data_IF_760155831564
#
_entry.id   IF_760155831564
#
_cell.length_a   1.000
_cell.length_b   1.000
_cell.length_c   1.000
_cell.angle_alpha   90.00
_cell.angle_beta   90.00
_cell.angle_gamma   90.00
#
_symmetry.space_group_name_H-M   'P 1'
#
loop_
_entity.id
_entity.type
_entity.pdbx_description
1 polymer ?
#
# COMPACT_ATOMS: atom_id res chain seq x y z
N UNK A 1 12.86 -6.62 -46.00
CA UNK A 1 13.55 -5.44 -44.88
C UNK A 1 12.77 -5.78 -43.65
N UNK A 2 14.64 -6.41 -42.96
CA UNK A 2 13.68 -7.09 -41.77
C UNK A 2 13.52 -5.91 -40.91
N UNK A 3 12.04 -5.39 -40.22
CA UNK A 3 11.72 -4.74 -39.11
C UNK A 3 12.48 -5.21 -37.70
N UNK A 4 13.82 -4.34 -37.57
CA UNK A 4 14.30 -4.54 -36.49
C UNK A 4 13.52 -4.46 -35.37
N UNK A 5 13.03 -5.43 -34.50
CA UNK A 5 12.86 -5.40 -33.19
C UNK A 5 13.49 -5.09 -32.11
N UNK A 6 13.09 -3.35 -31.72
CA UNK A 6 14.07 -2.67 -31.26
C UNK A 6 13.34 -3.03 -29.28
N UNK A 7 14.36 -3.65 -28.94
CA UNK A 7 14.58 -3.93 -27.32
C UNK A 7 13.80 -2.59 -26.91
N UNK A 8 12.81 -3.13 -26.13
CA UNK A 8 11.54 -1.72 -25.26
C UNK A 8 12.11 -1.87 -23.81
N UNK A 9 13.58 -2.07 -23.08
CA UNK A 9 13.66 -1.61 -21.95
C UNK A 9 14.38 -0.15 -22.31
N UNK A 10 13.85 0.72 -21.57
CA UNK A 10 14.25 2.18 -21.92
C UNK A 10 14.49 2.55 -20.43
N UNK A 11 15.11 2.50 -20.38
CA UNK A 11 15.97 3.45 -18.69
C UNK A 11 15.05 4.43 -18.49
N UNK A 12 14.33 5.15 -19.59
CA UNK A 12 14.52 6.38 -18.83
C UNK A 12 15.29 7.61 -19.38
N UNK A 13 14.53 8.54 -19.84
CA UNK A 13 15.36 9.97 -20.16
C UNK A 13 15.34 11.01 -19.15
N UNK A 14 16.29 11.85 -18.53
CA UNK A 14 16.48 12.42 -17.52
C UNK A 14 15.13 13.56 -17.79
N UNK A 15 14.69 14.15 -18.75
CA UNK A 15 13.69 14.94 -19.01
C UNK A 15 12.16 13.94 -18.56
N UNK A 16 12.25 13.18 -18.42
CA UNK A 16 11.18 12.15 -18.20
C UNK A 16 11.03 12.19 -16.67
N UNK A 17 11.60 12.77 -15.57
CA UNK A 17 11.69 13.11 -14.54
C UNK A 17 10.88 14.34 -14.13
N UNK A 18 11.48 15.15 -15.17
CA UNK A 18 10.36 16.54 -14.86
C UNK A 18 9.25 16.51 -15.80
N UNK A 19 9.01 15.39 -16.29
CA UNK A 19 8.03 16.20 -17.06
C UNK A 19 6.48 16.19 -16.24
N UNK A 20 5.82 16.71 -16.54
CA UNK A 20 4.38 17.14 -15.86
C UNK A 20 3.40 16.18 -15.90
N UNK A 21 3.40 15.18 -16.55
CA UNK A 21 2.46 13.66 -16.50
C UNK A 21 3.66 12.91 -15.52
N UNK A 22 4.28 12.65 -15.75
CA UNK A 22 5.49 11.87 -14.60
C UNK A 22 5.27 12.44 -13.55
N UNK A 23 5.24 13.86 -13.05
CA UNK A 23 4.71 14.11 -11.92
C UNK A 23 3.07 13.92 -11.14
N UNK A 24 2.18 14.23 -12.27
CA UNK A 24 1.16 13.76 -12.06
C UNK A 24 0.73 12.32 -11.32
N UNK A 25 1.76 11.00 -12.27
CA UNK A 25 1.61 10.18 -12.19
C UNK A 25 2.09 9.45 -10.58
N UNK A 26 3.39 9.88 -10.71
CA UNK A 26 4.00 9.64 -9.07
C UNK A 26 3.18 9.94 -7.89
N UNK A 27 2.46 11.49 -7.67
CA UNK A 27 1.57 11.80 -6.98
C UNK A 27 0.30 10.84 -7.22
N UNK A 28 -0.46 10.15 -8.10
CA UNK A 28 -1.30 9.49 -8.42
C UNK A 28 -0.63 8.03 -7.35
N UNK A 29 0.23 7.66 -7.43
CA UNK A 29 0.92 6.18 -6.91
C UNK A 29 0.62 6.81 -5.71
N UNK A 30 1.09 7.86 -5.09
CA UNK A 30 1.36 8.22 -3.67
C UNK A 30 -0.10 8.45 -3.05
N UNK A 31 -1.30 8.82 -3.70
CA UNK A 31 -2.39 9.46 -2.54
C UNK A 31 -3.10 7.67 -3.03
N UNK A 32 -3.34 7.10 -4.00
CA UNK A 32 -3.42 5.65 -4.69
C UNK A 32 -3.03 4.82 -3.37
N UNK A 33 -2.04 4.77 -2.68
CA UNK A 33 -1.37 3.58 -1.74
C UNK A 33 -1.52 4.68 -0.37
N UNK A 34 -1.58 5.58 -0.24
CA UNK A 34 -2.21 6.27 1.30
C UNK A 34 -3.46 5.61 1.29
N UNK A 35 -4.47 5.63 0.32
CA UNK A 35 -5.74 5.51 0.42
C UNK A 35 -6.05 3.75 0.60
N UNK A 36 -5.19 3.28 -0.20
CA UNK A 36 -5.27 1.99 -0.05
C UNK A 36 -4.36 1.15 1.39
N UNK A 37 -3.40 1.76 1.65
CA UNK A 37 -2.76 1.41 3.03
C UNK A 37 -3.85 1.79 4.33
N UNK A 38 -4.25 3.23 3.91
CA UNK A 38 -5.29 3.77 5.23
C UNK A 38 -6.22 2.90 5.42
N UNK A 39 -7.20 2.42 4.52
CA UNK A 39 -8.31 1.70 4.30
C UNK A 39 -8.38 -0.02 5.01
N UNK A 40 -7.09 -0.19 4.70
CA UNK A 40 -6.33 -1.61 4.86
C UNK A 40 -6.43 -1.56 6.02
N UNK A 41 -4.97 -1.20 6.47
CA UNK A 41 -4.82 -1.19 7.46
C UNK A 41 -5.85 -0.60 9.24
N UNK A 42 -6.81 0.47 8.43
CA UNK A 42 -7.48 0.71 9.19
C UNK A 42 -8.75 -0.33 9.83
N UNK A 43 -9.16 -1.15 8.48
CA UNK A 43 -10.01 -2.13 8.43
C UNK A 43 -9.29 -3.26 9.87
N UNK A 44 -8.43 -3.10 9.67
CA UNK A 44 -7.97 -4.53 10.92
C UNK A 44 -7.84 -3.62 12.26
N UNK A 45 -7.38 -2.52 12.33
CA UNK A 45 -7.33 -1.78 13.49
C UNK A 45 -8.77 -1.72 13.88
N UNK A 46 -9.80 -1.14 13.21
CA UNK A 46 -11.10 -1.01 13.48
C UNK A 46 -11.92 -2.45 14.40
N UNK A 47 -11.32 -3.58 13.60
CA UNK A 47 -11.89 -4.92 13.79
C UNK A 47 -11.29 -5.01 15.13
N UNK A 48 -9.89 -5.13 15.50
CA UNK A 48 -9.18 -5.28 16.68
C UNK A 48 -10.51 -4.74 17.92
N UNK A 49 -10.22 -3.69 17.51
CA UNK A 49 -10.73 -2.60 18.83
C UNK A 49 -12.23 -3.06 19.16
N UNK A 50 -12.85 -3.33 17.66
CA UNK A 50 -14.64 -3.78 18.24
C UNK A 50 -14.79 -4.71 18.81
N UNK A 51 -13.57 -5.90 18.77
CA UNK A 51 -13.78 -7.22 19.72
C UNK A 51 -12.42 -6.97 20.36
N UNK A 52 -12.11 -5.86 20.91
CA UNK A 52 -11.20 -6.35 22.14
C UNK A 52 -11.75 -6.52 23.56
N UNK A 53 -13.21 -6.24 23.80
CA UNK A 53 -13.68 -6.61 24.93
C UNK A 53 -14.31 -7.91 25.36
N UNK A 54 -14.88 -8.24 24.35
CA UNK A 54 -15.68 -9.65 23.96
C UNK A 54 -14.74 -10.68 24.63
N UNK A 55 -15.31 -11.30 26.00
CA UNK A 55 -15.09 -12.63 26.61
C UNK A 55 -14.09 -13.76 25.50
N UNK A 56 -14.34 -13.64 24.25
CA UNK A 56 -13.21 -14.28 23.68
C UNK A 56 -12.31 -14.09 23.00
N UNK A 57 -12.23 -12.56 22.80
CA UNK A 57 -10.46 -11.76 22.15
C UNK A 57 -10.44 -12.30 20.78
N UNK A 58 -11.60 -12.49 19.89
CA UNK A 58 -11.81 -13.03 18.86
C UNK A 58 -11.00 -12.00 17.23
N UNK A 59 -11.36 -10.87 17.38
CA UNK A 59 -10.84 -9.79 16.69
C UNK A 59 -10.80 -10.51 15.13
N UNK A 60 -9.22 -10.28 14.66
CA UNK A 60 -8.83 -10.82 13.59
C UNK A 60 -8.82 -12.29 13.45
N UNK A 61 -8.64 -12.88 14.54
CA UNK A 61 -8.23 -14.10 15.06
C UNK A 61 -9.58 -15.23 15.02
N UNK A 62 -10.46 -14.91 13.79
CA UNK A 62 -11.99 -15.75 13.31
C UNK A 62 -12.17 -15.77 11.62
N UNK A 63 -12.63 -17.00 11.94
CA UNK A 63 -12.81 -16.25 10.12
C UNK A 63 -13.41 -15.53 9.06
N UNK A 64 -14.19 -15.28 10.05
CA UNK A 64 -15.48 -13.87 9.65
C UNK A 64 -14.84 -12.69 9.68
N UNK A 65 -13.66 -12.43 10.93
CA UNK A 65 -12.62 -11.15 11.15
C UNK A 65 -11.58 -11.50 9.87
N UNK A 66 -10.88 -12.59 9.67
CA UNK A 66 -9.94 -12.69 8.35
C UNK A 66 -10.86 -11.93 7.05
N UNK A 67 -12.14 -12.72 6.91
CA UNK A 67 -12.90 -12.37 5.42
C UNK A 67 -13.11 -10.73 5.42
N UNK A 68 -13.26 -10.28 6.56
CA UNK A 68 -13.87 -8.83 6.59
C UNK A 68 -12.69 -7.79 6.56
N UNK A 69 -11.42 -8.30 6.96
CA UNK A 69 -10.17 -7.29 6.44
C UNK A 69 -9.41 -7.90 4.81
N UNK A 70 -9.86 -8.91 4.48
CA UNK A 70 -9.81 -9.19 3.09
C UNK A 70 -10.43 -8.56 1.99
N UNK A 71 -12.05 -8.02 2.49
CA UNK A 71 -12.63 -8.05 1.83
C UNK A 71 -12.37 -6.59 1.76
N UNK A 72 -11.98 -5.44 2.67
CA UNK A 72 -11.34 -4.34 3.11
C UNK A 72 -10.37 -4.01 1.77
N UNK A 73 -9.80 -4.98 2.23
CA UNK A 73 -8.20 -4.46 1.61
C UNK A 73 -8.53 -4.54 0.00
N UNK A 74 -9.66 -5.63 -0.35
CA UNK A 74 -9.10 -5.95 -1.61
C UNK A 74 -10.62 -4.66 -2.52
N UNK A 75 -11.15 -3.99 -1.89
CA UNK A 75 -12.28 -3.17 -1.87
C UNK A 75 -11.32 -1.67 -2.60
N UNK A 76 -10.53 -1.50 -1.22
CA UNK A 76 -9.85 -0.31 -1.29
C UNK A 76 -8.35 -0.34 -2.23
N UNK A 77 -7.73 -1.43 -2.45
CA UNK A 77 -7.14 -1.63 -3.53
C UNK A 77 -7.93 -1.53 -4.75
N UNK A 78 -9.06 -1.79 -5.27
CA UNK A 78 -9.72 -1.72 -6.38
C UNK A 78 -10.19 -0.27 -6.34
N UNK A 79 -11.01 0.42 -5.70
CA UNK A 79 -11.13 1.79 -5.44
C UNK A 79 -9.73 2.80 -5.59
N UNK A 80 -8.37 2.07 -5.14
CA UNK A 80 -7.08 2.84 -5.22
C UNK A 80 -6.26 2.72 -6.90
N UNK A 81 -6.59 1.41 -7.35
CA UNK A 81 -6.09 1.46 -8.89
C UNK A 81 -7.20 1.94 -9.41
N UNK A 82 -8.21 1.68 -9.49
CA UNK A 82 -9.73 2.43 -10.56
C UNK A 82 -9.63 4.17 -10.83
N UNK A 83 -9.21 4.49 -9.33
CA UNK A 83 -8.47 6.17 -9.19
C UNK A 83 -7.52 6.62 -10.27
N UNK A 84 -6.62 5.55 -10.26
CA UNK A 84 -5.39 6.30 -10.40
C UNK A 84 -4.89 5.45 -11.84
N UNK A 85 -5.83 4.47 -12.39
CA UNK A 85 -5.54 3.59 -13.96
C UNK A 85 -5.37 4.69 -14.94
N UNK A 86 -5.89 5.75 -15.16
CA UNK A 86 -5.49 6.85 -16.24
C UNK A 86 -4.74 7.91 -16.29
N UNK A 87 -4.06 8.03 -14.97
CA UNK A 87 -2.98 8.50 -14.35
C UNK A 87 -1.71 7.93 -14.34
N UNK A 88 -1.35 7.25 -13.76
CA UNK A 88 -0.31 6.23 -13.26
C UNK A 88 -0.11 4.78 -14.03
N UNK A 89 -1.13 4.19 -14.09
CA UNK A 89 -1.33 2.70 -14.67
C UNK A 89 -1.99 2.24 -13.17
N UNK A 90 -2.08 2.74 -12.39
CA UNK A 90 -2.57 2.20 -11.38
C UNK A 90 -1.94 1.16 -10.42
N UNK A 91 -0.44 1.07 -10.31
CA UNK A 91 0.57 -0.16 -9.67
C UNK A 91 0.22 -0.28 -8.25
N UNK A 92 0.08 0.96 -7.69
CA UNK A 92 -0.16 0.58 -5.97
C UNK A 92 0.58 0.03 -5.05
N UNK A 93 1.48 -0.37 -5.57
CA UNK A 93 2.23 -1.89 -5.49
C UNK A 93 3.77 -1.78 -5.57
N UNK A 94 4.84 -1.88 -4.88
CA UNK A 94 6.48 -1.92 -5.94
C UNK A 94 6.14 -3.13 -6.66
N UNK A 95 5.86 -4.49 -6.51
CA UNK A 95 6.03 -5.71 -6.99
C UNK A 95 5.26 -5.34 -8.33
N UNK A 96 4.27 -4.83 -7.98
CA UNK A 96 3.53 -4.54 -9.61
C UNK A 96 4.02 -3.68 -10.17
N UNK A 97 4.76 -2.60 -10.24
CA UNK A 97 5.72 -1.79 -9.97
C UNK A 97 6.95 -2.26 -11.21
N UNK A 98 7.72 -3.33 -10.24
CA UNK A 98 8.46 -4.21 -10.59
C UNK A 98 8.47 -5.35 -11.33
N UNK A 99 7.19 -5.86 -11.63
CA UNK A 99 6.65 -6.54 -12.81
C UNK A 99 6.51 -5.84 -14.19
N UNK A 100 5.89 -4.94 -14.47
CA UNK A 100 5.83 -3.42 -15.34
C UNK A 100 7.17 -3.38 -15.65
N UNK A 101 8.15 -3.34 -15.05
CA UNK A 101 9.65 -2.38 -15.40
C UNK A 101 10.39 -4.13 -15.81
N UNK A 102 10.38 -4.97 -15.37
CA UNK A 102 10.62 -6.01 -16.38
C UNK A 102 10.00 -6.58 -17.64
N UNK A 103 8.87 -5.98 -17.63
CA UNK A 103 7.73 -6.34 -18.98
C UNK A 103 7.74 -5.30 -19.74
N UNK A 104 8.89 -4.38 -19.54
CA UNK A 104 9.07 -3.22 -20.52
C UNK A 104 7.76 -2.10 -20.51
N UNK A 105 7.59 -1.98 -19.70
CA UNK A 105 6.09 -1.40 -19.57
C UNK A 105 5.86 -0.20 -18.81
N UNK A 106 7.30 0.24 -18.35
CA UNK A 106 7.53 1.35 -17.43
C UNK A 106 9.23 1.31 -17.41
N UNK A 107 9.52 2.52 -17.34
CA UNK A 107 11.22 3.53 -17.62
C UNK A 107 11.57 2.88 -16.28
N UNK A 108 13.30 2.85 -16.47
CA UNK A 108 13.66 2.42 -14.63
C UNK A 108 13.14 3.67 -13.67
N UNK A 109 13.57 5.11 -14.17
CA UNK A 109 13.45 6.22 -13.84
C UNK A 109 11.86 6.29 -13.33
N UNK A 110 11.21 6.08 -13.79
CA UNK A 110 9.62 6.66 -13.86
C UNK A 110 9.19 5.30 -12.32
N UNK A 111 9.72 4.06 -12.88
CA UNK A 111 9.87 2.65 -11.92
C UNK A 111 10.33 3.26 -10.24
N UNK A 112 11.74 3.77 -9.94
CA UNK A 112 11.62 4.48 -8.90
C UNK A 112 11.15 5.33 -8.35
N UNK A 113 10.65 6.16 -8.81
CA UNK A 113 9.65 7.10 -8.63
C UNK A 113 8.33 7.06 -8.08
N UNK A 114 7.90 5.51 -8.70
CA UNK A 114 6.26 4.91 -8.43
C UNK A 114 6.97 4.51 -6.65
N UNK A 115 8.37 3.74 -6.49
CA UNK A 115 8.76 2.77 -5.16
C UNK A 115 8.69 3.76 -4.10
N UNK A 116 9.07 5.03 -4.43
CA UNK A 116 9.37 6.06 -3.43
C UNK A 116 7.94 7.04 -2.84
N UNK A 117 7.19 6.87 -3.96
CA UNK A 117 5.78 7.23 -3.75
C UNK A 117 4.86 6.25 -3.18
N UNK A 118 4.88 4.86 -3.49
CA UNK A 118 4.14 4.21 -2.58
C UNK A 118 4.86 3.93 -1.69
N UNK A 119 6.19 4.03 -1.21
CA UNK A 119 6.51 3.98 0.03
C UNK A 119 6.51 4.62 1.00
N UNK A 120 6.48 5.85 0.60
CA UNK A 120 5.91 7.49 1.11
C UNK A 120 4.57 7.78 1.45
N UNK A 121 3.68 7.10 0.87
CA UNK A 121 2.27 6.84 0.96
C UNK A 121 1.57 6.09 2.05
N UNK A 122 2.32 4.76 2.16
CA UNK A 122 2.13 3.41 3.53
C UNK A 122 2.57 4.62 4.11
N UNK A 123 3.92 4.48 4.51
CA UNK A 123 4.16 5.43 5.68
C UNK A 123 3.15 6.70 5.98
N UNK A 124 2.87 7.55 5.47
CA UNK A 124 2.00 8.24 5.44
C UNK A 124 0.74 7.98 6.02
N UNK A 125 0.02 6.77 5.64
CA UNK A 125 -1.06 6.21 6.25
C UNK A 125 -1.17 5.51 7.58
N UNK A 126 -0.04 5.11 7.92
CA UNK A 126 0.53 4.39 9.22
C UNK A 126 0.41 5.34 10.03
N UNK A 127 0.93 6.44 9.67
CA UNK A 127 1.56 7.63 10.53
C UNK A 127 -0.22 8.37 11.00
N UNK A 128 -0.42 8.69 9.96
CA UNK A 128 -1.79 9.28 10.12
C UNK A 128 -2.79 8.22 11.04
N UNK A 129 -2.99 6.78 10.64
CA UNK A 129 -3.92 5.45 12.10
C UNK A 129 -3.54 5.93 13.12
N UNK A 130 -2.16 6.28 13.44
CA UNK A 130 -1.59 6.06 14.63
C UNK A 130 -1.75 7.35 15.45
N UNK A 131 -1.88 8.53 14.57
CA UNK A 131 -2.39 9.46 15.23
C UNK A 131 -3.88 9.95 15.36
N UNK A 132 -5.00 9.01 14.34
CA UNK A 132 -6.39 8.81 14.12
C UNK A 132 -6.77 8.00 15.52
N UNK A 133 -6.25 7.08 15.95
CA UNK A 133 -6.40 5.89 16.40
C UNK A 133 -5.92 6.08 18.20
N UNK A 134 -5.24 7.41 18.26
CA UNK A 134 -4.80 7.79 19.13
C UNK A 134 -3.82 6.59 20.29
N UNK A 135 -3.13 5.91 19.35
CA UNK A 135 -2.00 4.79 19.20
C UNK A 135 -2.57 3.58 19.55
N UNK A 136 -3.15 3.08 19.17
CA UNK A 136 -4.44 1.94 19.29
C UNK A 136 -3.22 0.66 19.51
N UNK A 137 -2.00 0.32 18.76
CA UNK A 137 -1.06 -0.23 18.71
C UNK A 137 -0.45 0.06 20.02
N UNK A 138 -0.69 -0.38 21.44
CA UNK A 138 -0.67 -0.85 22.68
C UNK A 138 0.24 -2.41 22.84
N UNK A 139 1.61 -2.47 22.68
CA UNK A 139 2.35 -3.25 23.18
C UNK A 139 1.31 -4.08 24.48
N UNK A 140 1.10 -4.92 24.64
CA UNK A 140 0.40 -5.40 25.78
C UNK A 140 1.14 -6.10 27.32
N UNK A 141 1.15 -5.02 28.12
CA UNK A 141 2.36 -5.18 29.67
C UNK A 141 2.55 -6.16 29.77
N UNK A 142 1.34 -7.21 29.41
CA UNK A 142 1.37 -8.68 30.28
C UNK A 142 1.73 -9.70 29.93
N UNK A 143 3.00 -9.08 28.93
CA UNK A 143 3.57 -10.01 28.29
C UNK A 143 5.24 -10.55 29.62
N UNK A 144 5.10 -9.13 30.30
CA UNK A 144 6.07 -9.37 31.25
C UNK A 144 5.58 -10.05 32.84
N UNK A 145 4.56 -10.44 32.54
CA UNK A 145 4.89 -10.65 33.94
C UNK A 145 4.07 -12.04 34.25
N UNK A 146 4.31 -12.95 32.96
CA UNK A 146 4.10 -14.12 32.61
C UNK A 146 5.42 -14.70 32.76
N UNK A 147 6.44 -14.50 33.04
CA UNK A 147 7.84 -15.50 32.82
C UNK A 147 8.23 -15.28 34.28
N UNK A 148 8.15 -14.19 35.61
CA UNK A 148 8.24 -14.00 36.94
C UNK A 148 7.22 -15.01 37.99
N UNK A 149 7.60 -15.92 38.00
CA UNK A 149 7.02 -16.63 39.07
C UNK A 149 7.17 -16.79 40.49
N UNK A 150 6.21 -15.99 41.27
CA UNK A 150 6.80 -15.39 42.84
C UNK A 150 6.91 -16.79 43.56
#
# INVERSE_FOLDING_TARGET
MATSARRAYGFGRADEATHPDSIRATLAEFLSTFVFVFAGEGSFLALDKLYWDTAAHTGTNTPGGLVLVALAHALALFAAVSAAINISGGHVNPAVTFAALIGGRISVIRAVYYWIAQLLGAILACLLLRLTTNGLFKIKPDTVELYVPE
#
